data_IF_912555498800
#
_entry.id   IF_912555498800
#
_cell.length_a   1.000
_cell.length_b   1.000
_cell.length_c   1.000
_cell.angle_alpha   90.00
_cell.angle_beta   90.00
_cell.angle_gamma   90.00
#
_symmetry.space_group_name_H-M   'P 1'
#
loop_
_entity.id
_entity.type
_entity.pdbx_description
1 polymer ?
#
# COMPACT_ATOMS: atom_id res chain seq x y z
N UNK A 1 42.92 -36.86 33.72
CA UNK A 1 42.18 -37.96 35.03
C UNK A 1 40.57 -37.61 35.10
N UNK A 2 39.63 -38.67 34.94
CA UNK A 2 38.08 -38.59 35.43
C UNK A 2 37.08 -37.56 34.22
N UNK A 3 36.43 -38.72 33.40
CA UNK A 3 35.52 -38.42 32.84
C UNK A 3 34.17 -39.48 33.68
N UNK A 4 33.13 -39.00 33.61
CA UNK A 4 32.24 -39.96 33.91
C UNK A 4 30.88 -39.11 33.60
N UNK A 5 30.06 -39.76 32.44
CA UNK A 5 29.50 -41.19 32.07
C UNK A 5 28.20 -41.12 33.33
N UNK A 6 27.38 -40.63 32.34
CA UNK A 6 25.67 -41.72 33.16
C UNK A 6 24.88 -40.57 31.93
N UNK A 7 23.56 -40.98 31.52
CA UNK A 7 22.98 -42.32 31.39
C UNK A 7 21.57 -42.25 30.52
N UNK A 8 21.49 -43.15 29.83
CA UNK A 8 20.00 -43.18 29.35
C UNK A 8 18.57 -42.92 29.98
N UNK A 9 17.50 -42.44 28.74
CA UNK A 9 16.41 -42.51 29.26
C UNK A 9 15.43 -42.94 27.64
N UNK A 10 15.23 -43.89 27.32
CA UNK A 10 14.69 -44.03 26.44
C UNK A 10 12.84 -43.56 26.50
N UNK A 11 12.07 -42.89 26.18
CA UNK A 11 10.88 -42.50 26.48
C UNK A 11 9.91 -43.34 25.34
N UNK A 12 9.08 -44.01 25.34
CA UNK A 12 8.09 -45.02 24.42
C UNK A 12 7.24 -43.95 23.53
N UNK A 13 7.24 -45.05 22.71
CA UNK A 13 6.07 -44.75 21.44
C UNK A 13 4.65 -44.65 22.42
N UNK A 14 3.73 -43.48 21.73
CA UNK A 14 2.28 -43.18 21.39
C UNK A 14 1.23 -42.87 20.30
N UNK A 15 1.47 -43.68 19.16
CA UNK A 15 0.42 -43.76 18.27
C UNK A 15 -1.15 -43.51 19.09
N UNK A 16 -1.95 -42.55 18.78
CA UNK A 16 -2.95 -42.07 19.24
C UNK A 16 -3.89 -41.77 17.69
N UNK A 17 -4.31 -42.77 17.18
CA UNK A 17 -5.65 -43.02 16.41
C UNK A 17 -6.56 -41.82 16.82
N UNK A 18 -7.47 -41.08 15.67
CA UNK A 18 -8.51 -40.18 16.08
C UNK A 18 -8.90 -39.84 14.89
N UNK A 19 -10.51 -40.26 14.87
CA UNK A 19 -11.41 -40.67 13.94
C UNK A 19 -11.48 -39.41 13.02
N UNK A 20 -11.82 -39.84 11.52
CA UNK A 20 -12.65 -39.08 10.84
C UNK A 20 -13.89 -38.71 10.98
N UNK A 21 -14.50 -37.06 11.27
CA UNK A 21 -16.06 -36.73 11.38
C UNK A 21 -16.07 -36.69 9.85
N UNK A 22 -17.57 -37.77 9.56
CA UNK A 22 -18.10 -37.51 7.85
C UNK A 22 -19.13 -36.06 7.93
N UNK A 23 -19.38 -35.18 6.66
CA UNK A 23 -19.59 -34.23 6.56
C UNK A 23 -21.59 -34.63 7.32
N UNK A 24 -21.54 -32.99 7.59
CA UNK A 24 -23.10 -32.96 6.50
C UNK A 24 -23.70 -31.58 5.82
N UNK A 25 -23.54 -31.95 4.95
CA UNK A 25 -24.36 -31.19 3.36
C UNK A 25 -25.08 -30.53 3.90
N UNK A 26 -25.82 -28.91 3.99
CA UNK A 26 -26.81 -28.08 3.97
C UNK A 26 -25.99 -26.87 3.54
N UNK A 27 -26.23 -26.98 1.99
CA UNK A 27 -27.08 -26.10 1.23
C UNK A 27 -27.67 -24.70 1.82
N UNK A 28 -26.97 -23.46 2.38
CA UNK A 28 -27.56 -22.13 2.91
C UNK A 28 -26.67 -21.27 2.37
N UNK A 29 -27.80 -20.52 1.48
CA UNK A 29 -27.50 -19.01 0.90
C UNK A 29 -26.55 -18.48 0.76
N UNK A 30 -26.25 -17.83 -0.18
CA UNK A 30 -25.99 -16.76 -0.59
C UNK A 30 -24.10 -16.36 -0.31
N UNK A 31 -23.55 -16.41 -1.54
CA UNK A 31 -23.18 -14.83 -1.86
C UNK A 31 -23.22 -13.56 -1.58
N UNK A 32 -22.09 -13.42 -0.29
CA UNK A 32 -22.27 -12.65 0.05
C UNK A 32 -21.35 -11.06 -0.96
N UNK A 33 -21.97 -10.96 -1.61
CA UNK A 33 -22.29 -9.13 -2.19
C UNK A 33 -23.21 -8.98 -1.99
N UNK A 34 -23.36 -7.33 -1.11
CA UNK A 34 -22.97 -6.47 -1.55
C UNK A 34 -22.25 -5.65 -0.98
N UNK A 35 -20.54 -5.55 -1.93
CA UNK A 35 -19.98 -4.43 -1.78
C UNK A 35 -20.99 -3.27 -2.09
N UNK A 36 -21.64 -2.29 -1.08
CA UNK A 36 -22.31 -1.15 -0.85
C UNK A 36 -22.93 -0.67 -2.78
N UNK A 37 -24.26 -1.17 -2.94
CA UNK A 37 -24.88 -0.60 -4.01
C UNK A 37 -25.99 0.64 -3.12
N UNK A 38 -25.81 1.34 -3.33
CA UNK A 38 -26.59 2.65 -2.92
C UNK A 38 -25.77 3.89 -2.04
N UNK A 39 -24.99 4.02 -1.92
CA UNK A 39 -24.97 6.10 -1.75
C UNK A 39 -23.81 5.96 -3.15
N UNK A 40 -24.25 7.39 -3.48
CA UNK A 40 -23.47 8.02 -4.76
C UNK A 40 -22.56 8.18 -4.01
N UNK A 41 -21.12 8.26 -4.79
CA UNK A 41 -19.85 8.64 -4.71
C UNK A 41 -19.75 10.19 -3.87
N UNK A 42 -19.48 10.73 -2.90
CA UNK A 42 -19.25 11.78 -2.10
C UNK A 42 -18.28 12.59 -3.33
N UNK A 43 -18.17 11.76 -4.64
CA UNK A 43 -16.76 12.53 -5.52
C UNK A 43 -17.51 13.02 -6.78
N UNK A 44 -16.80 13.78 -7.16
CA UNK A 44 -17.14 14.56 -8.45
C UNK A 44 -16.23 14.16 -9.85
N UNK A 45 -16.66 13.34 -10.53
CA UNK A 45 -16.04 12.63 -11.57
C UNK A 45 -15.28 13.75 -12.84
N UNK A 46 -14.25 13.29 -13.42
CA UNK A 46 -13.62 14.58 -14.63
C UNK A 46 -12.56 14.17 -14.13
N UNK A 47 -11.86 15.41 -14.40
CA UNK A 47 -9.87 15.55 -14.46
C UNK A 47 -9.63 15.28 -12.78
N UNK A 48 -9.39 14.43 -12.53
CA UNK A 48 -8.58 14.61 -10.99
C UNK A 48 -7.39 14.84 -10.41
N UNK A 49 -7.10 14.78 -9.22
CA UNK A 49 -6.16 15.35 -9.05
C UNK A 49 -5.80 14.39 -8.00
N UNK A 50 -3.70 14.32 -8.25
CA UNK A 50 -3.23 13.69 -6.93
C UNK A 50 -1.84 14.63 -6.66
N UNK A 51 -1.56 14.81 -5.48
CA UNK A 51 -1.06 15.46 -4.76
C UNK A 51 0.11 14.89 -4.07
N UNK A 52 1.41 14.30 -4.32
CA UNK A 52 2.50 13.56 -3.39
C UNK A 52 3.48 14.45 -3.20
N UNK A 53 4.05 14.44 -1.78
CA UNK A 53 5.43 14.78 -1.31
C UNK A 53 6.00 13.48 -0.91
N UNK A 54 6.98 13.47 -1.81
CA UNK A 54 8.19 12.34 -1.45
C UNK A 54 9.24 12.82 -0.69
N UNK A 55 9.98 12.06 0.56
CA UNK A 55 10.80 12.71 1.03
C UNK A 55 12.06 11.64 0.25
N UNK A 56 13.24 12.24 0.58
CA UNK A 56 14.36 11.09 0.17
C UNK A 56 14.92 10.32 0.98
N UNK A 57 15.39 9.45 0.45
CA UNK A 57 15.14 7.81 1.06
C UNK A 57 16.21 7.99 2.29
N UNK A 58 16.86 8.89 2.80
CA UNK A 58 17.72 8.97 3.83
C UNK A 58 17.28 10.27 4.83
N UNK A 59 16.23 10.95 4.23
CA UNK A 59 15.36 12.27 4.41
C UNK A 59 14.10 11.39 5.26
N UNK A 60 13.50 11.79 6.70
CA UNK A 60 12.27 12.14 6.96
C UNK A 60 11.94 13.39 7.12
N UNK A 61 10.57 13.50 7.76
CA UNK A 61 9.96 14.61 7.86
C UNK A 61 11.46 14.97 8.93
N UNK A 62 11.66 16.57 9.47
CA UNK A 62 12.37 17.05 10.11
C UNK A 62 12.09 16.21 11.71
N UNK A 63 12.92 15.61 12.12
CA UNK A 63 12.83 14.76 13.40
C UNK A 63 12.75 13.72 13.69
N UNK A 64 12.25 12.67 12.16
CA UNK A 64 12.17 11.11 11.96
C UNK A 64 14.05 10.56 12.57
N UNK A 65 14.68 10.78 12.66
CA UNK A 65 16.04 10.33 12.17
C UNK A 65 16.23 9.47 10.98
N UNK A 66 17.22 9.93 10.30
CA UNK A 66 17.57 9.37 9.05
C UNK A 66 17.65 8.29 9.21
N UNK A 67 17.74 7.10 7.99
CA UNK A 67 18.12 5.84 7.94
C UNK A 67 17.08 4.35 7.31
N UNK A 68 15.76 5.13 6.78
CA UNK A 68 14.62 4.31 6.22
C UNK A 68 15.16 3.30 5.24
N UNK A 69 14.92 2.47 4.87
CA UNK A 69 15.21 1.05 3.82
C UNK A 69 14.24 1.93 2.47
N UNK A 70 13.25 2.06 3.19
CA UNK A 70 11.51 2.87 2.38
C UNK A 70 12.00 4.21 2.34
N UNK A 71 10.83 4.72 1.25
CA UNK A 71 10.54 5.61 0.92
C UNK A 71 9.52 5.60 1.96
N UNK A 72 9.14 7.56 2.10
CA UNK A 72 7.88 7.96 2.87
C UNK A 72 7.62 8.91 1.35
N UNK A 73 5.90 8.55 1.69
CA UNK A 73 5.46 9.66 1.04
C UNK A 73 4.25 10.04 1.65
N UNK A 74 3.47 11.45 1.31
CA UNK A 74 2.07 11.87 2.02
C UNK A 74 1.72 11.92 0.20
N UNK A 75 0.35 11.33 0.41
CA UNK A 75 -0.32 11.57 -0.90
C UNK A 75 -1.84 12.23 -0.47
N UNK A 76 -2.55 12.79 -1.47
CA UNK A 76 -3.49 13.42 -1.36
C UNK A 76 -4.43 13.42 -2.83
N UNK A 77 -5.68 12.69 -2.54
CA UNK A 77 -7.00 12.69 -4.04
C UNK A 77 -7.28 13.33 -3.40
N UNK A 78 -7.56 14.20 -4.94
CA UNK A 78 -8.51 15.23 -4.83
C UNK A 78 -9.74 14.98 -6.69
N UNK A 79 -10.70 15.25 -6.31
CA UNK A 79 -11.52 15.10 -7.64
C UNK A 79 -11.86 16.24 -8.66
N UNK A 80 -12.63 16.21 -8.82
CA UNK A 80 -13.00 17.41 -10.58
C UNK A 80 -13.00 18.81 -10.01
N UNK A 81 -13.25 18.88 -9.28
CA UNK A 81 -13.53 19.93 -8.43
C UNK A 81 -12.58 20.71 -7.41
N UNK A 82 -11.71 19.88 -6.91
CA UNK A 82 -10.32 19.93 -6.25
C UNK A 82 -10.64 20.08 -4.61
N UNK A 83 -11.68 19.45 -4.54
CA UNK A 83 -11.96 18.54 -2.98
C UNK A 83 -10.98 17.83 -2.59
N UNK A 84 -10.62 17.36 -1.50
CA UNK A 84 -9.70 16.14 -1.08
C UNK A 84 -10.70 15.20 -0.73
N UNK A 85 -10.98 14.23 -1.52
CA UNK A 85 -11.62 12.65 -1.62
C UNK A 85 -10.89 11.37 -0.80
N UNK A 86 -9.27 11.10 -0.69
CA UNK A 86 -8.53 10.54 -0.15
C UNK A 86 -7.28 10.83 0.10
N UNK A 87 -6.49 9.91 0.61
CA UNK A 87 -4.80 10.07 0.52
C UNK A 87 -4.88 9.21 2.35
N UNK A 88 -3.18 9.33 2.11
CA UNK A 88 -2.49 8.73 3.02
C UNK A 88 -1.18 9.83 3.44
N UNK A 89 -0.80 10.02 4.44
CA UNK A 89 0.39 10.30 5.30
C UNK A 89 1.59 9.84 5.78
N UNK A 90 2.88 9.94 5.36
CA UNK A 90 3.73 9.13 5.85
C UNK A 90 3.87 7.39 5.64
N UNK A 91 3.09 7.28 4.33
CA UNK A 91 3.46 5.94 3.82
C UNK A 91 4.91 5.40 3.56
N UNK A 92 4.88 4.27 4.57
CA UNK A 92 6.49 3.45 4.13
C UNK A 92 5.79 2.91 2.53
N UNK A 93 6.78 3.18 1.72
CA UNK A 93 6.30 1.83 0.16
C UNK A 93 7.90 1.62 0.09
N UNK A 94 8.45 0.39 0.15
CA UNK A 94 9.55 -0.26 -0.20
C UNK A 94 9.69 0.04 -1.59
N UNK A 95 11.30 0.23 -1.92
CA UNK A 95 11.01 0.61 -3.69
C UNK A 95 10.61 -0.45 -4.39
N UNK A 96 9.97 -0.46 -5.49
CA UNK A 96 9.62 -0.77 -6.69
C UNK A 96 8.20 -1.75 -6.31
N UNK A 97 7.49 -1.52 -5.20
CA UNK A 97 6.24 -1.76 -4.59
C UNK A 97 5.28 -0.83 -4.63
N UNK A 98 3.99 -1.50 -5.76
CA UNK A 98 2.61 -0.81 -5.29
C UNK A 98 2.48 -0.65 -4.05
N UNK A 99 1.59 0.22 -3.38
CA UNK A 99 0.83 0.56 -2.34
C UNK A 99 -0.60 0.71 -2.70
N UNK A 100 -2.11 0.65 -2.36
CA UNK A 100 -3.18 1.54 -2.26
C UNK A 100 -3.21 1.96 -1.55
N UNK A 101 -3.78 3.41 -2.09
CA UNK A 101 -4.29 4.70 -1.42
C UNK A 101 -5.95 4.47 -1.18
N UNK A 102 -6.35 4.87 -0.10
CA UNK A 102 -7.49 4.61 0.45
C UNK A 102 -8.38 6.34 0.60
N UNK A 103 -9.74 6.19 -0.44
CA UNK A 103 -10.31 7.33 -1.59
C UNK A 103 -11.64 6.78 -1.54
N UNK A 104 -12.60 7.56 -1.89
CA UNK A 104 -14.29 7.80 -2.38
C UNK A 104 -14.07 7.68 -3.78
N UNK A 105 -12.66 7.41 -4.35
CA UNK A 105 -13.08 6.45 -5.88
C UNK A 105 -13.37 5.10 -5.66
N UNK A 106 -14.03 4.85 -7.26
CA UNK A 106 -14.58 3.65 -7.38
C UNK A 106 -13.80 2.09 -7.34
N UNK A 107 -12.47 2.83 -8.23
CA UNK A 107 -11.17 1.61 -8.03
C UNK A 107 -10.11 2.48 -7.07
N UNK A 108 -9.37 1.76 -6.88
CA UNK A 108 -8.25 1.57 -5.83
C UNK A 108 -7.01 2.59 -6.43
N UNK A 109 -6.50 3.50 -6.08
CA UNK A 109 -5.35 4.22 -7.02
C UNK A 109 -4.11 3.80 -6.35
N UNK A 110 -3.70 3.72 -7.01
CA UNK A 110 -2.07 2.67 -6.61
C UNK A 110 -0.61 3.71 -6.91
N UNK A 111 -0.02 3.54 -5.83
CA UNK A 111 1.87 4.30 -6.09
C UNK A 111 2.64 3.52 -5.85
N UNK A 112 3.47 3.62 -6.67
CA UNK A 112 4.90 2.93 -6.64
C UNK A 112 6.22 4.45 -6.43
N UNK A 113 7.04 3.62 -5.90
CA UNK A 113 8.34 4.62 -5.43
C UNK A 113 9.34 3.71 -5.76
N UNK A 114 10.53 4.65 -7.03
CA UNK A 114 11.56 3.48 -7.28
C UNK A 114 12.61 3.35 -6.26
N UNK A 115 13.70 3.25 -6.60
CA UNK A 115 14.77 2.15 -5.64
C UNK A 115 15.58 3.46 -5.62
N UNK A 116 15.82 4.66 -6.31
CA UNK A 116 16.61 5.81 -5.98
C UNK A 116 15.94 6.92 -6.20
N UNK A 117 16.15 8.24 -5.33
CA UNK A 117 15.65 9.35 -5.59
C UNK A 117 15.36 9.94 -6.70
N UNK A 118 16.41 9.78 -8.04
CA UNK A 118 16.19 10.19 -9.19
C UNK A 118 14.90 9.09 -10.06
N UNK A 119 14.95 8.38 -9.57
CA UNK A 119 13.72 7.61 -10.00
C UNK A 119 12.10 8.41 -10.47
N UNK A 120 11.30 8.25 -11.45
CA UNK A 120 9.90 8.96 -11.33
C UNK A 120 8.99 8.26 -10.02
N UNK A 121 8.30 8.25 -10.13
CA UNK A 121 6.50 7.91 -9.04
C UNK A 121 5.89 7.25 -9.54
N UNK A 122 5.65 6.10 -9.78
CA UNK A 122 4.73 5.37 -10.90
C UNK A 122 3.08 5.26 -10.26
N UNK A 123 2.01 5.53 -11.10
CA UNK A 123 1.05 5.72 -10.79
C UNK A 123 -0.14 4.74 -11.18
N UNK A 124 -1.14 4.02 -10.68
CA UNK A 124 -2.31 2.78 -11.38
C UNK A 124 -3.34 3.84 -10.69
N UNK A 125 -4.36 3.92 -11.40
CA UNK A 125 -5.73 3.65 -11.36
C UNK A 125 -6.56 3.13 -12.46
N UNK A 126 -7.64 1.97 -12.10
CA UNK A 126 -8.48 1.42 -12.99
C UNK A 126 -7.40 0.73 -14.35
N UNK A 127 -7.68 1.12 -15.45
CA UNK A 127 -6.68 0.64 -16.39
C UNK A 127 -5.68 1.81 -16.87
N UNK A 128 -5.52 2.97 -16.21
CA UNK A 128 -4.66 4.01 -16.71
C UNK A 128 -3.32 3.55 -15.62
N UNK A 129 -2.19 3.86 -16.39
CA UNK A 129 -0.79 3.96 -15.70
C UNK A 129 -0.14 4.84 -16.21
N UNK A 130 0.72 5.28 -15.22
CA UNK A 130 1.36 6.64 -15.74
C UNK A 130 2.53 6.64 -14.95
N UNK A 131 3.37 8.07 -14.76
CA UNK A 131 4.62 8.04 -13.94
C UNK A 131 4.42 9.61 -13.86
N UNK A 132 5.62 10.03 -12.82
CA UNK A 132 5.98 11.30 -12.72
C UNK A 132 6.60 12.36 -13.72
N UNK A 133 6.90 11.95 -14.50
CA UNK A 133 7.60 11.89 -15.80
C UNK A 133 6.31 12.24 -16.79
N UNK A 134 5.27 12.07 -16.72
CA UNK A 134 4.36 12.13 -17.85
C UNK A 134 3.84 13.96 -17.95
N UNK A 135 2.89 13.86 -19.25
CA UNK A 135 2.63 15.44 -19.56
C UNK A 135 1.48 16.10 -18.46
N UNK A 136 1.19 15.16 -17.52
CA UNK A 136 -0.05 15.71 -16.79
C UNK A 136 0.44 15.91 -15.38
N UNK A 137 1.83 15.91 -15.41
CA UNK A 137 2.17 16.08 -14.14
C UNK A 137 2.98 16.98 -14.38
N UNK A 138 3.32 18.21 -12.75
CA UNK A 138 4.11 18.72 -12.72
C UNK A 138 5.04 18.16 -11.42
N UNK A 139 6.53 18.25 -12.00
CA UNK A 139 7.31 17.60 -10.63
C UNK A 139 8.40 18.81 -10.08
N UNK A 140 8.47 19.25 -8.69
CA UNK A 140 8.74 20.05 -8.10
C UNK A 140 10.73 19.63 -7.74
N UNK A 141 11.66 20.39 -7.92
CA UNK A 141 12.83 19.67 -7.13
C UNK A 141 12.84 19.40 -5.82
N UNK A 142 13.84 18.80 -5.46
CA UNK A 142 13.95 18.02 -3.92
C UNK A 142 14.27 19.56 -3.40
N UNK A 143 13.68 19.69 -2.32
CA UNK A 143 14.26 21.05 -1.18
C UNK A 143 14.06 20.50 0.29
N UNK A 144 15.05 20.70 0.96
CA UNK A 144 14.40 20.70 2.91
C UNK A 144 14.04 18.75 2.69
N UNK A 145 14.82 17.66 1.53
CA UNK A 145 14.48 16.74 2.27
C UNK A 145 13.20 16.07 1.23
N UNK A 146 12.92 17.04 0.62
CA UNK A 146 11.56 16.57 -0.31
C UNK A 146 11.39 17.05 -1.55
N UNK A 147 10.55 16.53 -2.20
CA UNK A 147 10.19 16.84 -3.46
C UNK A 147 8.16 16.62 -3.38
N UNK A 148 7.42 17.62 -4.18
CA UNK A 148 6.48 18.05 -4.32
C UNK A 148 5.74 17.62 -6.32
N UNK A 149 4.65 16.48 -6.22
CA UNK A 149 4.26 16.29 -7.19
C UNK A 149 2.61 16.72 -7.54
N UNK A 150 2.02 17.29 -8.41
CA UNK A 150 1.20 17.43 -9.09
C UNK A 150 0.94 16.58 -10.64
N UNK A 151 0.00 15.76 -10.35
CA UNK A 151 -0.22 15.03 -11.65
C UNK A 151 -2.28 15.09 -11.73
N UNK A 152 -2.67 14.77 -12.61
CA UNK A 152 -3.97 14.86 -12.75
C UNK A 152 -4.04 13.32 -13.62
N UNK A 153 -5.32 12.65 -13.78
CA UNK A 153 -6.05 11.61 -14.09
C UNK A 153 -7.42 11.50 -14.51
N UNK A 154 -7.86 10.75 -15.30
CA UNK A 154 -9.36 10.59 -15.44
C UNK A 154 -9.73 9.86 -14.19
N UNK A 155 -11.30 10.50 -13.53
CA UNK A 155 -12.07 9.40 -12.70
C UNK A 155 -13.23 10.24 -12.63
#
# INVERSE_FOLDING_TARGET
MRSALAALLLGALSLQTSALPQSPSADSLQSRNPAAEGAAPDYVGGWCGVHVIQYQKNEGPKGSGGGTIDYRVTVTLKDALQDPIGGVTLLSIPGGVYEGIDSQLPDVFEIEVGGVDSEPVYFKYAAQSWNSNAAQCSVGGYANGYRQMDCGFSC
#
